data_IF_165367975669
#
_entry.id   IF_165367975669
#
_cell.length_a   1.000
_cell.length_b   1.000
_cell.length_c   1.000
_cell.angle_alpha   90.00
_cell.angle_beta   90.00
_cell.angle_gamma   90.00
#
_symmetry.space_group_name_H-M   'P 1'
#
loop_
_entity.id
_entity.type
_entity.pdbx_description
1 polymer ?
#
# COMPACT_ATOMS: atom_id res chain seq x y z
N UNK A 1 13.89 1.40 -7.94
CA UNK A 1 12.93 1.22 -6.55
C UNK A 1 11.97 0.50 -6.20
N UNK A 2 11.79 -0.52 -4.97
CA UNK A 2 11.17 -1.38 -4.90
C UNK A 2 9.70 -0.70 -4.47
N UNK A 3 9.16 0.22 -4.02
CA UNK A 3 7.89 0.89 -4.07
C UNK A 3 7.24 0.72 -5.63
N UNK A 4 7.63 0.04 -6.99
CA UNK A 4 6.95 0.08 -7.98
C UNK A 4 6.55 -1.67 -8.51
N UNK A 5 7.00 -2.55 -6.95
CA UNK A 5 7.22 -4.12 -6.94
C UNK A 5 5.94 -4.34 -6.52
N UNK A 6 5.27 -3.34 -5.26
CA UNK A 6 4.26 -4.05 -4.57
C UNK A 6 2.71 -4.25 -5.58
N UNK A 7 3.23 -3.68 -6.15
CA UNK A 7 1.65 -3.59 -7.62
C UNK A 7 1.85 -5.04 -8.22
N UNK A 8 2.44 -5.64 -8.60
CA UNK A 8 3.02 -7.29 -9.08
C UNK A 8 2.98 -8.16 -8.25
N UNK A 9 3.06 -8.49 -6.76
CA UNK A 9 3.47 -8.69 -6.23
C UNK A 9 1.95 -9.25 -5.55
N UNK A 10 1.35 -7.87 -5.45
CA UNK A 10 -0.16 -7.81 -4.62
C UNK A 10 -1.11 -8.83 -5.77
N UNK A 11 -0.92 -8.23 -7.06
CA UNK A 11 -1.79 -9.02 -8.16
C UNK A 11 -1.64 -10.77 -8.39
N UNK A 12 -0.15 -10.65 -8.34
CA UNK A 12 0.41 -12.10 -8.49
C UNK A 12 -0.46 -13.01 -7.21
N UNK A 13 -0.31 -12.43 -5.83
CA UNK A 13 -0.84 -13.50 -5.28
C UNK A 13 -2.34 -13.19 -4.80
N UNK A 14 -2.99 -12.17 -5.16
CA UNK A 14 -4.86 -12.28 -5.88
C UNK A 14 -4.69 -12.86 -6.60
N UNK A 15 -4.17 -13.89 -7.37
CA UNK A 15 -4.07 -14.70 -8.29
C UNK A 15 -4.48 -16.21 -7.53
N UNK A 16 -3.62 -16.49 -6.20
CA UNK A 16 -3.98 -17.95 -5.75
C UNK A 16 -4.69 -17.73 -4.12
N UNK A 17 -5.04 -16.51 -3.59
CA UNK A 17 -5.93 -16.10 -2.87
C UNK A 17 -6.65 -15.00 -2.56
N UNK A 18 -7.27 -14.68 -1.72
CA UNK A 18 -8.07 -13.30 -1.03
C UNK A 18 -6.78 -12.76 -0.22
N UNK A 19 -6.17 -11.87 -0.74
CA UNK A 19 -5.34 -11.04 -0.29
C UNK A 19 -5.70 -10.01 0.84
N UNK A 20 -5.92 -9.86 1.77
CA UNK A 20 -6.84 -8.80 2.76
C UNK A 20 -5.61 -7.72 3.66
N UNK A 21 -4.47 -7.96 4.04
CA UNK A 21 -3.36 -7.44 4.23
C UNK A 21 -2.35 -7.42 3.91
N UNK A 22 -1.39 -6.48 3.63
CA UNK A 22 -0.03 -6.18 3.07
C UNK A 22 0.92 -5.93 4.12
N UNK A 23 1.98 -6.36 4.56
CA UNK A 23 3.08 -6.19 5.19
C UNK A 23 3.96 -5.33 4.86
N UNK A 24 4.58 -4.60 4.81
CA UNK A 24 5.83 -3.70 4.13
C UNK A 24 6.76 -2.74 4.67
N UNK A 25 7.61 -2.27 4.36
CA UNK A 25 8.88 -1.90 4.98
C UNK A 25 8.80 -0.32 4.18
N UNK A 26 9.35 0.47 5.11
CA UNK A 26 9.32 2.53 4.28
C UNK A 26 9.75 2.56 2.99
N UNK A 27 10.49 1.10 2.54
CA UNK A 27 10.29 1.24 0.92
C UNK A 27 9.38 1.70 0.26
N UNK A 28 8.25 0.70 1.09
CA UNK A 28 6.58 1.06 0.08
C UNK A 28 5.78 2.14 0.76
N UNK A 29 6.06 2.97 1.85
CA UNK A 29 5.53 3.99 2.11
C UNK A 29 5.41 4.85 0.98
N UNK A 30 5.06 4.95 0.03
CA UNK A 30 4.30 5.70 -1.03
C UNK A 30 3.01 5.67 -0.90
N UNK A 31 2.39 7.10 -1.45
CA UNK A 31 0.93 7.30 -1.99
C UNK A 31 0.57 6.35 -2.94
N UNK A 32 1.16 5.93 -4.17
CA UNK A 32 0.80 4.85 -4.96
C UNK A 32 0.42 3.77 -4.35
N UNK A 33 1.12 3.12 -3.50
CA UNK A 33 1.17 1.87 -2.82
C UNK A 33 0.20 1.62 -1.79
N UNK A 34 -0.14 3.08 -1.07
CA UNK A 34 -1.54 3.05 -0.20
C UNK A 34 -3.08 3.21 -1.23
N UNK A 35 -2.94 4.52 -2.17
CA UNK A 35 -3.96 4.08 -3.18
C UNK A 35 -4.30 2.63 -3.31
N UNK A 36 -3.48 1.99 -4.00
CA UNK A 36 -3.60 1.19 -4.85
C UNK A 36 -4.10 0.32 -3.51
N UNK A 37 -3.68 -0.59 -2.47
CA UNK A 37 -4.44 -1.00 -1.34
C UNK A 37 -5.46 -0.69 -1.21
N UNK A 38 -5.85 0.85 -0.99
CA UNK A 38 -6.87 1.54 -0.58
C UNK A 38 -8.49 1.24 -2.02
N UNK A 39 -7.79 1.04 -3.05
CA UNK A 39 -8.82 0.90 -4.16
C UNK A 39 -9.14 -0.84 -4.13
N UNK A 40 -7.86 -1.21 -3.80
CA UNK A 40 -8.21 -3.05 -3.74
C UNK A 40 -8.97 -3.33 -2.24
N UNK A 41 -9.06 -2.52 -1.56
CA UNK A 41 -9.80 -2.81 0.05
C UNK A 41 -8.70 -3.87 0.57
N UNK A 42 -7.77 -3.93 0.57
CA UNK A 42 -6.11 -4.65 1.38
C UNK A 42 -5.94 -3.54 2.22
N UNK A 43 -5.70 -4.36 3.63
CA UNK A 43 -5.14 -3.47 4.94
C UNK A 43 -3.58 -3.28 4.38
N UNK A 44 -3.12 -1.44 4.42
CA UNK A 44 -2.37 -1.41 4.36
C UNK A 44 -1.05 -1.11 5.77
N UNK A 45 -0.72 -2.38 6.06
CA UNK A 45 0.22 -2.65 7.13
C UNK A 45 1.88 -2.44 7.10
N UNK A 46 1.79 -1.32 6.23
CA UNK A 46 2.87 -0.63 5.63
C UNK A 46 3.21 0.25 7.07
N UNK A 47 4.78 -0.05 7.16
CA UNK A 47 5.36 1.07 8.39
C UNK A 47 6.05 2.72 7.74
N UNK A 48 5.34 3.84 8.14
CA UNK A 48 5.53 4.98 7.61
C UNK A 48 6.35 5.79 8.15
N UNK A 49 7.68 6.42 7.31
CA UNK A 49 8.31 7.44 8.09
C UNK A 49 7.87 8.67 8.99
N UNK A 50 8.60 8.56 9.92
CA UNK A 50 8.20 9.56 10.92
C UNK A 50 8.48 10.80 10.02
N UNK A 51 8.57 11.41 8.87
CA UNK A 51 8.48 12.56 8.63
C UNK A 51 7.41 12.41 7.25
N UNK A 52 6.69 11.35 7.17
CA UNK A 52 5.23 11.25 6.12
C UNK A 52 4.33 11.78 6.82
N UNK A 53 3.66 13.18 6.10
CA UNK A 53 2.46 14.10 6.64
C UNK A 53 1.49 13.39 5.79
N UNK A 54 0.50 13.32 7.04
CA UNK A 54 -1.25 12.46 6.56
C UNK A 54 -1.13 13.31 6.01
N UNK A 55 -1.63 14.33 4.77
CA UNK A 55 -2.40 14.97 3.56
C UNK A 55 -3.71 14.54 3.77
N UNK A 56 -4.54 14.76 4.78
CA UNK A 56 -6.13 14.39 5.07
C UNK A 56 -6.40 14.92 3.54
N UNK A 57 -7.18 13.83 2.59
CA UNK A 57 -7.85 14.57 1.65
C UNK A 57 -9.25 14.90 2.58
N UNK A 58 -9.08 16.23 2.48
CA UNK A 58 -10.11 16.88 3.09
C UNK A 58 -11.96 16.30 2.25
N UNK A 59 -12.74 15.91 3.52
CA UNK A 59 -13.81 15.47 2.64
C UNK A 59 -14.96 16.30 3.08
N UNK A 60 -15.20 17.08 2.30
CA UNK A 60 -16.32 18.14 1.96
C UNK A 60 -17.94 17.26 2.42
#
# INVERSE_FOLDING_TARGET
MDSRMLKPLVDEAMQRCRVVGVLGDRGYDTRASFNYLEWRKIDPGIRVRSNSVPRSRGRL
#
